data_IF_427697212475
#
_entry.id   IF_427697212475
#
_cell.length_a   1.000
_cell.length_b   1.000
_cell.length_c   1.000
_cell.angle_alpha   90.00
_cell.angle_beta   90.00
_cell.angle_gamma   90.00
#
_symmetry.space_group_name_H-M   'P 1'
#
loop_
_entity.id
_entity.type
_entity.pdbx_description
1 polymer ?
#
# COMPACT_ATOMS: atom_id res chain seq x y z
N UNK A 1 11.64 -2.66 -12.49
CA UNK A 1 10.60 -2.12 -11.64
C UNK A 1 9.84 -3.68 -11.77
N UNK A 2 8.65 -3.94 -13.02
CA UNK A 2 8.03 -4.92 -13.14
C UNK A 2 8.67 -6.14 -13.11
N UNK A 3 9.74 -6.73 -13.62
CA UNK A 3 10.08 -7.79 -12.87
C UNK A 3 10.14 -8.33 -11.79
N UNK A 4 10.58 -7.24 -10.68
CA UNK A 4 10.93 -7.45 -9.29
C UNK A 4 9.79 -7.25 -8.89
N UNK A 5 8.33 -6.45 -9.06
CA UNK A 5 6.99 -6.49 -8.35
C UNK A 5 6.30 -8.66 -8.83
N UNK A 6 7.04 -8.43 -9.97
CA UNK A 6 6.03 -9.77 -10.73
C UNK A 6 6.53 -11.42 -10.39
N UNK A 7 7.56 -11.04 -9.13
CA UNK A 7 8.48 -12.05 -8.33
C UNK A 7 9.36 -12.58 -9.40
N UNK A 8 10.08 -11.97 -10.33
CA UNK A 8 11.39 -11.99 -10.47
C UNK A 8 12.43 -11.41 -9.95
N UNK A 9 12.67 -10.95 -8.74
CA UNK A 9 13.49 -10.29 -8.15
C UNK A 9 14.97 -10.16 -9.03
N UNK A 10 15.21 -11.39 -8.84
CA UNK A 10 16.81 -11.87 -9.45
C UNK A 10 16.95 -10.92 -10.68
N UNK A 11 15.91 -11.51 -11.85
CA UNK A 11 16.09 -11.15 -13.18
C UNK A 11 16.13 -9.65 -13.31
N UNK A 12 15.26 -9.37 -12.48
CA UNK A 12 14.96 -7.67 -11.87
C UNK A 12 17.02 -7.23 -12.06
N UNK A 13 16.97 -7.42 -10.74
CA UNK A 13 18.77 -7.37 -10.54
C UNK A 13 19.60 -7.40 -11.68
N UNK A 14 19.69 -8.56 -12.11
CA UNK A 14 20.77 -8.61 -13.85
C UNK A 14 20.45 -7.53 -14.39
N UNK A 15 19.71 -7.35 -14.98
CA UNK A 15 19.27 -5.97 -15.85
C UNK A 15 19.77 -4.83 -15.26
N UNK A 16 19.74 -4.80 -14.09
CA UNK A 16 20.05 -3.51 -13.74
C UNK A 16 21.50 -3.31 -13.74
N UNK A 17 22.18 -4.50 -12.96
CA UNK A 17 23.64 -4.51 -13.13
C UNK A 17 23.71 -4.90 -14.48
N UNK A 18 23.74 -5.21 -15.58
CA UNK A 18 23.77 -5.49 -17.15
C UNK A 18 23.69 -3.76 -17.28
N UNK A 19 22.54 -3.24 -17.38
CA UNK A 19 22.70 -1.71 -17.81
C UNK A 19 23.46 -0.76 -17.72
N UNK A 20 24.27 -0.92 -15.77
CA UNK A 20 25.12 -0.30 -15.51
C UNK A 20 26.73 -0.05 -15.93
N UNK A 21 26.93 -1.77 -16.54
CA UNK A 21 27.68 -1.69 -17.37
C UNK A 21 27.65 -1.23 -18.56
N UNK A 22 27.03 -0.97 -19.25
CA UNK A 22 26.87 -0.16 -20.47
C UNK A 22 26.61 1.26 -20.16
N UNK A 23 26.15 1.52 -19.51
CA UNK A 23 25.86 3.13 -19.31
C UNK A 23 26.14 3.61 -17.59
N UNK A 24 27.14 3.68 -17.15
CA UNK A 24 27.91 3.75 -15.77
C UNK A 24 26.93 5.19 -14.63
N UNK A 25 25.91 5.85 -15.73
CA UNK A 25 25.83 6.80 -14.29
C UNK A 25 24.57 6.38 -13.75
N UNK A 26 24.37 6.65 -13.30
CA UNK A 26 23.98 6.20 -11.91
C UNK A 26 23.36 7.30 -11.09
N UNK A 27 21.53 7.25 -11.55
CA UNK A 27 20.70 8.50 -11.35
C UNK A 27 19.86 7.86 -9.88
N UNK A 28 18.81 8.50 -9.40
CA UNK A 28 18.06 8.09 -8.50
C UNK A 28 17.17 6.81 -8.14
N UNK A 29 16.70 6.89 -9.74
CA UNK A 29 16.16 5.70 -10.26
C UNK A 29 16.82 4.45 -10.34
N UNK A 30 17.69 4.37 -10.70
CA UNK A 30 18.71 3.53 -11.06
C UNK A 30 19.00 2.82 -9.70
N UNK A 31 19.63 3.68 -8.87
CA UNK A 31 19.99 3.47 -6.98
C UNK A 31 18.52 2.72 -6.73
N UNK A 32 16.99 3.16 -6.69
CA UNK A 32 15.78 3.12 -6.48
C UNK A 32 15.90 1.40 -7.04
N UNK A 33 16.18 1.16 -8.18
CA UNK A 33 15.75 -0.28 -8.82
C UNK A 33 17.00 -1.44 -7.90
N UNK A 34 18.09 -0.86 -8.19
CA UNK A 34 19.49 -1.58 -7.66
C UNK A 34 18.52 -1.84 -6.04
N UNK A 35 18.63 -1.27 -5.38
CA UNK A 35 18.14 -1.31 -4.12
C UNK A 35 16.81 -1.69 -3.63
N UNK A 36 15.84 -2.02 -4.60
CA UNK A 36 14.27 -2.70 -4.71
C UNK A 36 14.40 -4.52 -5.30
N UNK A 37 15.61 -4.51 -6.11
CA UNK A 37 15.63 -6.23 -6.24
C UNK A 37 16.97 -6.23 -5.09
N UNK A 38 17.63 -5.76 -4.20
CA UNK A 38 18.40 -6.22 -3.36
C UNK A 38 17.26 -6.86 -1.83
N UNK A 39 16.34 -5.58 -1.95
CA UNK A 39 15.22 -5.81 -0.64
C UNK A 39 14.77 -7.19 -1.00
N UNK A 40 14.09 -7.18 -2.31
CA UNK A 40 13.24 -8.48 -3.02
C UNK A 40 13.70 -9.67 -2.27
N UNK A 41 15.66 -9.30 -2.71
CA UNK A 41 16.25 -10.76 -2.53
C UNK A 41 16.81 -10.90 -1.84
N UNK A 42 16.38 -10.34 -0.70
CA UNK A 42 17.02 -10.49 1.24
C UNK A 42 18.24 -9.81 1.18
N UNK A 43 19.06 -9.01 0.12
CA UNK A 43 20.23 -8.53 0.48
C UNK A 43 20.28 -7.07 0.73
N UNK A 44 19.86 -7.32 2.32
CA UNK A 44 19.32 -5.95 3.08
C UNK A 44 20.85 -4.83 3.42
N UNK A 45 21.52 -5.39 3.94
CA UNK A 45 22.48 -4.78 3.93
C UNK A 45 23.15 -3.58 2.57
N UNK A 46 23.29 -4.31 1.64
CA UNK A 46 23.57 -3.84 0.25
C UNK A 46 22.21 -3.17 -0.18
N UNK A 47 21.23 -3.33 -0.25
CA UNK A 47 20.10 -2.47 -0.49
C UNK A 47 20.30 -1.03 0.34
N UNK A 48 20.29 -1.02 1.76
CA UNK A 48 20.44 0.12 2.38
C UNK A 48 21.60 1.13 1.67
N UNK A 49 22.70 0.54 1.30
CA UNK A 49 23.97 1.24 0.60
C UNK A 49 23.16 2.26 -0.42
N UNK A 50 22.10 1.26 -1.45
CA UNK A 50 21.90 1.49 -2.53
C UNK A 50 20.83 3.10 -2.35
N UNK A 51 19.85 2.40 -1.42
CA UNK A 51 18.98 3.24 -1.09
C UNK A 51 18.73 4.78 -0.40
N UNK A 52 20.69 4.50 0.24
CA UNK A 52 20.49 5.91 0.96
C UNK A 52 20.83 7.12 -0.38
N UNK A 53 21.97 5.94 -1.26
CA UNK A 53 22.64 6.90 -2.59
C UNK A 53 21.39 8.19 -3.01
N UNK A 54 20.08 7.55 -2.91
CA UNK A 54 19.18 8.31 -3.62
C UNK A 54 19.23 9.46 -2.45
N UNK A 55 19.12 9.64 -1.35
CA UNK A 55 19.22 10.53 -0.38
C UNK A 55 19.87 11.85 -0.58
N UNK A 56 21.39 10.84 -0.64
CA UNK A 56 22.71 11.90 -0.76
C UNK A 56 22.60 12.64 -2.04
N UNK A 57 22.02 12.62 -3.08
CA UNK A 57 21.91 13.04 -4.55
C UNK A 57 21.27 14.73 -4.42
N UNK A 58 22.06 15.59 -4.94
CA UNK A 58 21.49 16.74 -4.91
C UNK A 58 19.96 17.19 -6.08
N UNK A 59 19.95 16.11 -6.91
CA UNK A 59 18.79 16.32 -7.84
C UNK A 59 17.45 16.01 -7.08
N UNK A 60 16.56 16.90 -7.28
CA UNK A 60 15.50 17.39 -6.48
C UNK A 60 14.36 16.60 -7.68
N UNK A 61 14.88 16.06 -8.66
CA UNK A 61 13.52 16.17 -9.63
C UNK A 61 12.89 14.28 -9.30
N UNK A 62 13.31 13.47 -9.01
CA UNK A 62 12.79 12.26 -8.39
C UNK A 62 12.35 11.74 -6.77
N UNK A 63 10.88 12.67 -6.88
CA UNK A 63 10.31 12.43 -5.22
C UNK A 63 10.27 11.19 -5.30
N UNK A 64 9.66 10.23 -6.79
CA UNK A 64 9.55 8.79 -6.30
C UNK A 64 10.43 8.07 -5.81
N UNK A 65 11.64 8.27 -6.66
CA UNK A 65 12.62 7.00 -6.12
C UNK A 65 12.67 7.78 -4.52
N UNK A 66 12.64 8.74 -4.26
CA UNK A 66 13.13 8.80 -2.25
C UNK A 66 11.95 8.60 -1.78
N UNK A 67 10.29 8.49 -2.45
CA UNK A 67 8.84 8.12 -1.29
C UNK A 67 9.52 6.94 -1.43
N UNK A 68 9.63 5.60 -2.20
CA UNK A 68 9.56 4.44 -2.44
C UNK A 68 10.99 3.84 -2.08
N UNK A 69 11.84 4.61 -1.72
CA UNK A 69 13.20 4.48 -1.08
C UNK A 69 13.28 4.19 0.35
N UNK A 70 12.87 4.97 0.61
CA UNK A 70 12.07 5.82 1.85
C UNK A 70 11.23 4.35 3.07
N UNK A 71 10.48 3.94 1.76
CA UNK A 71 9.61 2.88 2.84
C UNK A 71 10.15 1.93 2.88
N UNK A 72 11.11 1.03 1.57
CA UNK A 72 11.78 0.01 1.51
C UNK A 72 13.23 0.30 2.49
N UNK A 73 13.67 1.06 3.21
CA UNK A 73 14.98 1.18 4.08
C UNK A 73 13.98 1.30 5.46
N UNK A 74 12.84 2.26 5.60
CA UNK A 74 12.44 1.61 7.06
C UNK A 74 11.76 0.49 7.32
N UNK A 75 11.19 -0.25 6.39
CA UNK A 75 10.96 -1.57 6.59
C UNK A 75 12.43 -2.28 6.63
N UNK A 76 13.51 -2.38 5.94
CA UNK A 76 14.85 -2.86 6.80
C UNK A 76 15.41 -2.91 7.68
N UNK A 77 15.19 -1.35 8.01
CA UNK A 77 15.50 -1.15 9.67
C UNK A 77 14.73 -1.72 10.53
N UNK A 78 13.46 -1.93 10.46
CA UNK A 78 12.75 -2.26 11.51
C UNK A 78 13.27 -3.91 11.64
N UNK A 79 13.21 -4.33 10.10
CA UNK A 79 13.63 -6.40 10.09
C UNK A 79 15.14 -6.08 11.26
N UNK A 80 16.26 -5.39 10.84
CA UNK A 80 17.07 -5.38 11.11
C UNK A 80 17.72 -5.14 12.75
N UNK A 81 16.35 -4.52 13.32
CA UNK A 81 16.38 -3.60 14.66
C UNK A 81 17.36 -2.51 14.78
N UNK A 82 17.51 -1.90 13.56
CA UNK A 82 18.35 0.02 13.22
C UNK A 82 17.28 0.83 13.17
N UNK A 83 16.74 1.03 13.81
CA UNK A 83 15.75 2.02 13.54
C UNK A 83 16.44 3.25 14.42
N UNK A 84 17.24 3.61 15.14
CA UNK A 84 18.42 4.56 15.30
C UNK A 84 18.76 5.52 13.92
N UNK A 85 18.00 6.86 14.16
CA UNK A 85 18.54 7.52 12.53
C UNK A 85 17.35 7.83 11.46
N UNK A 86 16.30 6.75 11.73
CA UNK A 86 14.91 6.70 10.38
C UNK A 86 14.08 7.61 10.32
N UNK A 87 14.73 8.65 12.01
CA UNK A 87 13.02 9.52 12.00
C UNK A 87 13.10 11.07 11.06
N UNK A 88 14.15 11.04 9.96
CA UNK A 88 13.88 12.17 8.68
C UNK A 88 13.10 11.25 7.83
N UNK A 89 13.49 9.99 7.46
CA UNK A 89 12.86 9.62 6.50
C UNK A 89 10.60 8.95 7.19
N UNK A 90 10.94 8.66 8.50
CA UNK A 90 9.44 9.12 8.81
C UNK A 90 8.68 9.55 8.45
N UNK A 91 8.91 11.09 8.98
CA UNK A 91 8.44 12.34 9.00
C UNK A 91 8.35 12.87 6.96
N UNK A 92 9.21 12.43 6.45
CA UNK A 92 9.17 12.49 4.95
C UNK A 92 7.99 11.84 4.22
N UNK A 93 7.88 10.67 4.98
CA UNK A 93 6.65 9.38 4.67
C UNK A 93 5.50 9.94 5.18
N UNK A 94 5.35 11.08 6.84
CA UNK A 94 4.35 11.56 6.65
C UNK A 94 3.84 12.28 6.16
N UNK A 95 4.88 13.06 5.67
CA UNK A 95 4.78 14.73 5.00
C UNK A 95 3.73 14.24 3.72
N UNK A 96 4.72 13.60 2.81
CA UNK A 96 4.02 12.81 1.82
C UNK A 96 2.42 12.25 1.96
N UNK A 97 2.22 11.47 2.92
CA UNK A 97 1.07 10.83 3.12
C UNK A 97 -0.18 11.99 3.48
N UNK A 98 0.30 12.90 4.37
CA UNK A 98 -0.70 14.78 4.54
C UNK A 98 -0.89 15.26 2.84
N UNK A 99 -0.02 15.08 1.98
CA UNK A 99 0.09 15.54 0.71
C UNK A 99 -0.97 14.71 -0.16
N UNK A 100 -1.54 13.47 0.32
CA UNK A 100 -2.11 12.95 -0.03
C UNK A 100 -3.35 12.79 0.45
N UNK A 101 -3.84 13.55 1.28
CA UNK A 101 -5.30 13.42 2.29
C UNK A 101 -5.03 12.70 3.36
N UNK A 102 -4.03 11.48 3.79
CA UNK A 102 -3.69 10.85 4.75
C UNK A 102 -3.64 11.25 6.10
N UNK A 103 -3.53 11.01 7.11
CA UNK A 103 -3.19 11.23 8.78
C UNK A 103 -1.92 11.08 8.49
N UNK A 104 -1.21 9.81 8.36
CA UNK A 104 0.45 9.74 8.53
C UNK A 104 0.35 8.29 7.78
N UNK A 105 1.77 8.46 7.85
CA UNK A 105 2.24 6.74 6.58
C UNK A 105 1.61 6.19 7.43
N UNK A 106 1.37 4.96 6.87
CA UNK A 106 1.21 3.61 7.27
C UNK A 106 1.18 2.39 6.13
N UNK A 107 1.38 0.94 7.23
CA UNK A 107 0.96 -0.17 6.43
C UNK A 107 0.61 -0.21 5.15
N UNK A 108 -0.78 0.19 5.25
CA UNK A 108 -2.32 0.03 4.32
C UNK A 108 -1.56 1.28 3.29
N UNK A 109 -1.19 2.02 3.28
CA UNK A 109 -0.67 3.41 2.12
C UNK A 109 0.28 2.36 1.60
N UNK A 110 1.65 2.08 2.25
CA UNK A 110 2.50 1.76 1.42
C UNK A 110 1.97 0.25 0.72
N UNK A 111 1.06 -0.56 1.24
CA UNK A 111 0.45 -1.78 0.33
C UNK A 111 0.20 -0.93 -1.15
N UNK A 112 -0.03 0.54 -1.66
CA UNK A 112 -0.62 1.23 -2.87
C UNK A 112 0.45 1.38 -3.28
N UNK A 113 2.00 1.33 -3.10
CA UNK A 113 3.32 1.60 -4.06
C UNK A 113 4.07 0.47 -4.15
N UNK A 114 3.66 -0.90 -3.56
CA UNK A 114 4.10 -1.78 -3.37
C UNK A 114 3.48 -3.00 -4.30
N UNK A 115 2.56 -3.04 -5.31
CA UNK A 115 1.72 -4.38 -6.07
C UNK A 115 2.24 -5.53 -6.02
N UNK A 116 3.28 -6.17 -5.40
CA UNK A 116 3.96 -7.39 -5.58
C UNK A 116 2.45 -8.18 -5.67
N UNK A 117 3.18 -9.14 -7.04
CA UNK A 117 2.57 -10.58 -7.37
C UNK A 117 2.19 -11.59 -5.90
N UNK A 118 3.28 -11.67 -5.21
CA UNK A 118 3.16 -12.75 -4.35
C UNK A 118 2.84 -11.54 -3.19
N UNK A 119 1.57 -12.05 -2.14
CA UNK A 119 1.75 -11.89 -1.19
C UNK A 119 2.73 -11.75 0.10
N UNK A 120 3.43 -13.16 0.01
CA UNK A 120 4.75 -12.59 0.76
C UNK A 120 5.50 -12.01 0.74
N UNK A 121 5.90 -11.08 -0.55
CA UNK A 121 6.91 -10.12 -0.37
C UNK A 121 5.91 -8.89 0.12
N UNK A 122 5.18 -9.07 -0.23
CA UNK A 122 4.07 -7.77 0.66
C UNK A 122 3.84 -8.05 1.90
N UNK A 123 3.86 -8.71 2.55
CA UNK A 123 3.82 -9.37 4.14
C UNK A 123 5.17 -9.25 4.78
N UNK A 124 6.19 -9.11 3.88
CA UNK A 124 7.46 -9.21 4.22
C UNK A 124 8.32 -7.43 4.24
N UNK A 125 7.41 -6.73 3.59
CA UNK A 125 7.54 -5.08 3.32
C UNK A 125 6.78 -5.04 5.00
N UNK A 126 5.68 -5.22 4.80
CA UNK A 126 4.46 -4.71 5.79
C UNK A 126 5.13 -5.02 7.44
N UNK A 127 5.70 -6.51 7.62
CA UNK A 127 6.70 -6.59 8.90
C UNK A 127 7.66 -5.82 9.21
N UNK A 128 8.17 -5.46 8.23
CA UNK A 128 9.47 -4.77 8.58
C UNK A 128 9.13 -3.21 9.23
N UNK A 129 8.17 -2.46 8.20
CA UNK A 129 7.59 -1.51 8.78
C UNK A 129 6.96 -1.45 10.08
N UNK A 130 6.03 -2.24 10.46
CA UNK A 130 5.57 -2.83 11.82
C UNK A 130 6.52 -2.44 12.78
N UNK A 131 7.70 -3.09 12.74
CA UNK A 131 8.73 -3.44 13.26
C UNK A 131 9.64 -1.86 13.68
N UNK A 132 9.57 -0.81 12.68
CA UNK A 132 10.56 0.60 12.67
C UNK A 132 9.13 1.10 13.42
N UNK A 133 8.09 1.15 13.67
CA UNK A 133 7.06 1.78 14.33
C UNK A 133 5.67 2.72 13.66
N UNK A 134 6.11 2.25 12.01
CA UNK A 134 4.98 2.23 11.17
C UNK A 134 3.54 1.62 12.10
N UNK A 135 2.65 2.44 11.82
CA UNK A 135 1.06 1.91 12.08
C UNK A 135 1.00 1.21 10.78
N UNK A 136 0.26 -0.09 10.86
CA UNK A 136 -0.53 -1.07 9.99
C UNK A 136 -1.29 0.04 9.42
N UNK A 137 -2.45 0.12 10.54
CA UNK A 137 -3.29 1.35 9.61
C UNK A 137 -3.22 2.50 10.04
N UNK A 138 -4.63 3.08 9.30
CA UNK A 138 -4.74 4.58 9.77
C UNK A 138 -5.83 4.99 10.84
N UNK A 139 -6.10 6.12 11.35
CA UNK A 139 -7.11 6.38 12.30
C UNK A 139 -7.01 5.83 13.23
N UNK A 140 -5.62 5.36 14.21
CA UNK A 140 -5.87 4.67 15.19
C UNK A 140 -6.31 3.22 15.58
N UNK A 141 -6.92 2.59 14.07
CA UNK A 141 -7.35 1.58 14.36
C UNK A 141 -6.78 0.39 14.63
N UNK A 142 -7.00 -0.51 15.16
CA UNK A 142 -6.68 -1.33 16.03
C UNK A 142 -6.71 -2.85 14.98
N UNK A 143 -4.90 -2.83 14.50
CA UNK A 143 -5.13 -4.26 13.80
C UNK A 143 -5.55 -5.86 13.56
N UNK A 144 -5.18 -5.43 15.26
CA UNK A 144 -5.67 -6.94 15.92
C UNK A 144 -7.38 -7.24 16.36
N UNK A 145 -8.12 -5.64 15.63
CA UNK A 145 -9.35 -6.13 16.29
C UNK A 145 -10.48 -7.24 16.22
N UNK A 146 -10.86 -7.83 16.67
CA UNK A 146 -12.34 -8.93 16.32
C UNK A 146 -12.81 -8.91 15.29
N UNK A 147 -13.02 -7.34 15.26
CA UNK A 147 -14.18 -6.53 14.09
C UNK A 147 -13.29 -6.63 12.40
N UNK A 148 -12.21 -6.82 12.48
CA UNK A 148 -11.45 -7.00 11.29
C UNK A 148 -11.44 -8.12 10.71
N UNK A 149 -12.26 -7.72 9.71
CA UNK A 149 -12.28 -9.01 8.27
C UNK A 149 -10.86 -9.59 8.17
N UNK A 150 -10.57 -10.65 8.20
CA UNK A 150 -9.67 -11.56 7.36
C UNK A 150 -9.65 -11.38 5.40
N UNK A 151 -8.90 -11.54 4.83
CA UNK A 151 -9.36 -11.83 3.18
C UNK A 151 -10.56 -12.64 2.87
N UNK A 152 -10.88 -13.75 3.23
CA UNK A 152 -11.90 -14.23 3.21
C UNK A 152 -12.86 -14.11 3.41
N UNK A 153 -13.15 -13.29 4.67
CA UNK A 153 -14.39 -12.54 4.94
C UNK A 153 -14.44 -10.97 3.82
N UNK A 154 -13.63 -10.57 3.39
CA UNK A 154 -13.81 -9.74 2.80
C UNK A 154 -14.51 -10.39 1.61
N UNK A 155 -14.05 -11.09 0.85
CA UNK A 155 -14.46 -11.97 -0.54
C UNK A 155 -15.80 -12.26 -0.53
N UNK A 156 -16.19 -12.83 0.76
CA UNK A 156 -17.43 -13.30 0.93
C UNK A 156 -18.54 -11.71 0.80
N UNK A 157 -17.91 -11.20 1.62
CA UNK A 157 -18.93 -9.85 1.67
C UNK A 157 -19.18 -8.98 0.33
N UNK A 158 -17.78 -8.65 -0.15
CA UNK A 158 -17.51 -7.73 -1.22
C UNK A 158 -17.66 -8.37 -2.88
N UNK A 159 -17.58 -9.34 -2.93
CA UNK A 159 -17.22 -10.10 -3.96
C UNK A 159 -18.53 -10.88 -4.94
N UNK A 160 -19.25 -10.36 -5.77
CA UNK A 160 -20.64 -11.29 -6.20
C UNK A 160 -22.01 -10.05 -5.63
N UNK A 161 -21.41 -8.74 -4.95
CA UNK A 161 -22.43 -8.32 -4.14
C UNK A 161 -22.14 -6.64 -4.45
N UNK A 162 -23.07 -6.11 -4.33
CA UNK A 162 -23.49 -4.36 -4.30
C UNK A 162 -23.80 -3.67 -3.23
N UNK A 163 -22.74 -3.08 -2.56
CA UNK A 163 -22.98 -2.01 -0.74
C UNK A 163 -22.48 -0.78 -1.25
N UNK A 164 -23.79 -0.21 -0.60
CA UNK A 164 -23.97 1.18 -0.51
C UNK A 164 -24.26 1.66 0.59
N UNK A 165 -23.46 3.45 0.85
CA UNK A 165 -23.44 3.98 2.41
C UNK A 165 -22.92 5.37 1.76
N UNK A 166 -21.99 5.75 2.91
CA UNK A 166 -21.52 6.59 2.72
C UNK A 166 -20.45 7.03 3.42
N UNK A 167 -19.59 8.36 2.72
CA UNK A 167 -18.16 8.64 3.11
C UNK A 167 -18.19 9.62 4.34
N UNK A 168 -17.50 8.74 5.46
CA UNK A 168 -17.14 9.73 6.39
C UNK A 168 -16.71 11.09 6.71
N UNK A 169 -15.99 10.94 5.98
CA UNK A 169 -15.29 12.57 5.95
C UNK A 169 -16.00 13.80 5.15
N UNK A 170 -16.61 12.89 4.22
CA UNK A 170 -17.77 14.07 3.31
C UNK A 170 -19.02 14.14 3.56
N UNK A 171 -19.42 12.92 3.76
CA UNK A 171 -21.12 12.86 3.72
C UNK A 171 -21.45 12.25 2.03
N UNK A 172 -20.90 12.45 1.32
CA UNK A 172 -21.15 11.69 0.05
C UNK A 172 -21.78 10.60 -0.13
N UNK A 173 -23.07 10.35 -1.16
CA UNK A 173 -23.05 8.75 -0.85
C UNK A 173 -22.04 7.77 -1.66
N UNK A 174 -22.08 6.72 -1.22
CA UNK A 174 -21.07 5.99 -1.62
C UNK A 174 -21.66 4.84 -2.38
N UNK A 175 -21.64 3.90 -3.50
CA UNK A 175 -21.64 2.71 -3.43
C UNK A 175 -20.59 2.25 -4.49
N UNK A 176 -20.77 0.38 -4.08
CA UNK A 176 -19.71 -0.22 -4.57
C UNK A 176 -20.24 -1.66 -4.91
N UNK A 177 -19.93 -1.95 -6.58
CA UNK A 177 -19.73 -3.00 -6.99
C UNK A 177 -19.03 -3.95 -7.25
N UNK A 178 -18.95 -5.24 -6.76
CA UNK A 178 -17.83 -5.68 -6.95
C UNK A 178 -18.40 -7.42 -7.60
N UNK A 179 -18.03 -7.35 -8.98
CA UNK A 179 -18.62 -8.78 -9.31
C UNK A 179 -17.77 -9.99 -9.04
N UNK A 180 -18.38 -11.30 -9.49
CA UNK A 180 -17.63 -12.52 -8.44
C UNK A 180 -15.89 -12.70 -9.09
N UNK A 181 -15.92 -11.88 -10.49
CA UNK A 181 -14.45 -12.32 -11.33
C UNK A 181 -13.82 -10.94 -10.56
N UNK A 182 -14.03 -9.98 -9.77
CA UNK A 182 -13.31 -8.87 -9.20
C UNK A 182 -13.58 -7.69 -10.24
N UNK A 183 -14.03 -7.74 -11.53
CA UNK A 183 -14.87 -6.33 -11.89
C UNK A 183 -15.45 -5.17 -10.56
N UNK A 184 -14.61 -4.28 -10.50
CA UNK A 184 -15.46 -3.57 -9.62
C UNK A 184 -15.96 -1.87 -10.37
N UNK A 185 -17.06 -1.15 -10.21
CA UNK A 185 -17.54 -0.12 -10.19
C UNK A 185 -17.73 0.45 -9.08
N UNK A 186 -17.14 1.89 -8.91
CA UNK A 186 -17.25 2.62 -6.98
C UNK A 186 -18.28 4.28 -7.88
N UNK A 187 -19.18 4.86 -7.45
CA UNK A 187 -19.53 5.51 -7.12
C UNK A 187 -19.29 6.68 -5.70
N UNK A 188 -18.87 7.59 -5.65
CA UNK A 188 -19.07 8.35 -4.56
C UNK A 188 -19.29 10.07 -5.07
N UNK A 189 -20.36 10.50 -4.28
CA UNK A 189 -20.62 11.67 -5.11
C UNK A 189 -20.88 11.29 -6.47
N UNK A 190 -19.71 12.99 -7.04
CA UNK A 190 -20.15 12.91 -8.44
C UNK A 190 -19.42 12.30 -8.95
N UNK A 191 -18.03 11.42 -8.68
CA UNK A 191 -17.18 10.52 -8.91
C UNK A 191 -17.66 9.05 -8.99
N UNK A 192 -16.75 8.97 -10.33
CA UNK A 192 -17.44 7.27 -10.94
C UNK A 192 -15.92 6.59 -11.27
N UNK A 193 -15.78 5.57 -10.86
CA UNK A 193 -14.67 4.50 -11.64
C UNK A 193 -15.01 3.07 -12.31
N UNK A 194 -14.68 2.40 -12.55
CA UNK A 194 -14.21 1.24 -13.14
C UNK A 194 -13.43 0.51 -13.07
N UNK A 195 -12.82 -0.90 -12.63
CA UNK A 195 -11.61 -1.25 -12.55
C UNK A 195 -11.79 -2.81 -12.48
N UNK A 196 -10.68 -2.86 -11.54
CA UNK A 196 -10.52 -4.32 -10.92
C UNK A 196 -10.11 -4.48 -9.45
N UNK A 197 -10.63 -5.31 -8.86
CA UNK A 197 -10.46 -5.44 -7.22
C UNK A 197 -9.82 -6.94 -6.71
N UNK A 198 -9.09 -7.11 -6.00
CA UNK A 198 -8.51 -8.26 -5.54
C UNK A 198 -8.03 -8.24 -4.23
N UNK A 199 -8.22 -9.62 -3.57
CA UNK A 199 -7.76 -9.94 -1.96
C UNK A 199 -6.22 -10.18 -1.78
N UNK A 200 -5.27 -9.21 -0.92
CA UNK A 200 -4.27 -9.24 -0.55
C UNK A 200 -3.80 -9.42 0.71
N UNK A 201 -3.96 -10.80 0.97
CA UNK A 201 -3.82 -10.81 2.63
C UNK A 201 -5.14 -10.40 2.97
N UNK A 202 -5.07 -9.86 4.55
CA UNK A 202 -6.33 -9.09 4.81
C UNK A 202 -7.08 -7.92 4.62
N UNK A 203 -6.81 -7.49 3.68
CA UNK A 203 -7.68 -5.93 2.45
C UNK A 203 -7.82 -6.42 1.26
N UNK A 204 -8.69 -5.37 1.12
CA UNK A 204 -9.24 -5.82 -0.52
C UNK A 204 -8.23 -4.42 -1.61
N UNK A 205 -7.58 -4.74 -2.46
CA UNK A 205 -7.18 -4.02 -3.06
C UNK A 205 -7.95 -3.85 -4.82
N UNK A 206 -8.33 -2.08 -4.45
CA UNK A 206 -8.50 -1.99 -6.16
C UNK A 206 -7.87 -0.94 -6.93
N UNK A 207 -8.02 -1.38 -8.34
CA UNK A 207 -7.48 -0.16 -9.60
C UNK A 207 -8.13 0.19 -10.32
N UNK A 208 -8.27 1.51 -10.30
CA UNK A 208 -9.26 1.92 -11.36
C UNK A 208 -8.32 2.86 -11.92
N UNK A 209 -8.57 2.73 -14.20
CA UNK A 209 -7.36 3.86 -14.79
C UNK A 209 -7.97 5.22 -13.84
N UNK A 210 -8.60 5.48 -13.54
CA UNK A 210 -8.13 6.87 -13.17
C UNK A 210 -8.12 7.46 -11.94
N UNK A 211 -7.90 6.78 -10.86
CA UNK A 211 -6.99 6.52 -9.28
C UNK A 211 -5.90 5.55 -9.27
N UNK A 212 -4.93 6.53 -8.41
CA UNK A 212 -4.14 4.85 -8.43
C UNK A 212 -4.21 3.94 -7.64
N UNK A 213 -4.31 3.09 -7.21
CA UNK A 213 -3.94 1.93 -6.64
C UNK A 213 -4.46 1.98 -5.14
N UNK A 214 -5.38 2.05 -4.49
CA UNK A 214 -5.73 1.80 -2.60
C UNK A 214 -6.03 0.14 -2.61
N UNK A 215 -5.41 0.26 -1.26
CA UNK A 215 -5.89 -0.90 -0.57
C UNK A 215 -6.91 -0.52 0.65
N UNK A 216 -7.64 -1.67 0.84
CA UNK A 216 -8.80 -1.10 2.44
C UNK A 216 -8.62 -2.08 3.02
N UNK A 217 -8.41 -1.72 4.77
CA UNK A 217 -9.32 -2.78 5.35
C UNK A 217 -10.34 -2.63 5.52
N UNK A 218 -11.05 -3.80 6.32
CA UNK A 218 -12.96 -4.01 6.18
C UNK A 218 -12.81 -4.16 7.88
N UNK A 219 -14.05 -3.61 8.29
CA UNK A 219 -14.73 -4.13 9.89
C UNK A 219 -16.12 -4.11 9.78
N UNK A 220 -16.49 -5.21 10.20
CA UNK A 220 -17.80 -5.00 11.34
C UNK A 220 -17.56 -4.23 11.51
N UNK A 221 -19.23 -2.83 10.85
CA UNK A 221 -19.68 -2.20 11.46
C UNK A 221 -20.60 -1.83 13.23
N UNK A 222 -20.52 -2.24 14.10
CA UNK A 222 -20.78 -2.17 15.13
C UNK A 222 -22.17 -1.56 15.42
N UNK A 223 -21.79 -0.25 14.39
CA UNK A 223 -23.28 0.72 14.60
C UNK A 223 -24.20 0.67 13.30
N UNK A 224 -23.87 -0.40 12.39
CA UNK A 224 -24.87 -0.51 11.66
C UNK A 224 -26.25 -0.70 12.20
N UNK A 225 -27.49 -0.30 11.85
CA UNK A 225 -28.43 -0.47 11.92
C UNK A 225 -29.27 -2.26 11.73
N UNK A 226 -30.21 -2.25 13.32
CA UNK A 226 -30.61 -4.16 13.07
C UNK A 226 -31.00 -4.29 12.00
N UNK A 227 -30.37 -5.41 11.50
CA UNK A 227 -31.31 -6.25 9.90
C UNK A 227 -30.11 -5.40 9.27
N UNK A 228 -29.10 -5.06 9.48
CA UNK A 228 -28.09 -4.44 8.21
C UNK A 228 -26.97 -5.09 8.53
N UNK A 229 -26.23 -5.79 7.64
CA UNK A 229 -24.80 -6.04 7.32
C UNK A 229 -23.97 -4.95 6.81
N UNK A 230 -23.50 -4.05 8.41
CA UNK A 230 -22.68 -3.05 7.97
C UNK A 230 -21.37 -2.92 7.67
N UNK A 231 -20.69 -2.79 7.32
CA UNK A 231 -19.28 -2.84 6.88
C UNK A 231 -18.37 -0.83 7.37
N UNK A 232 -17.09 -0.99 7.98
CA UNK A 232 -16.67 0.01 8.43
C UNK A 232 -15.22 -0.20 7.00
N UNK A 233 -14.96 0.04 5.70
CA UNK A 233 -14.46 0.16 4.79
C UNK A 233 -13.48 1.40 4.71
N UNK A 234 -12.15 0.81 4.68
CA UNK A 234 -10.96 2.30 5.26
C UNK A 234 -10.31 1.83 4.43
N UNK A 235 -9.83 2.98 3.37
CA UNK A 235 -8.59 3.67 3.05
C UNK A 235 -7.56 4.23 3.91
N UNK A 236 -6.68 4.52 2.98
CA UNK A 236 -5.43 5.70 3.81
C UNK A 236 -6.00 7.01 4.36
N UNK A 237 -6.80 7.61 3.25
CA UNK A 237 -7.74 8.62 3.66
C UNK A 237 -8.76 9.25 3.76
N UNK A 238 -9.70 8.48 3.74
CA UNK A 238 -10.69 8.24 4.11
C UNK A 238 -11.19 6.59 4.40
N UNK A 239 -12.64 6.93 4.82
CA UNK A 239 -13.66 5.71 5.73
C UNK A 239 -14.78 5.97 5.23
N UNK A 240 -15.32 4.47 4.86
CA UNK A 240 -16.51 4.40 4.15
C UNK A 240 -17.64 3.65 5.22
N UNK A 241 -18.81 3.67 5.55
CA UNK A 241 -19.80 3.39 6.13
C UNK A 241 -21.04 3.15 4.88
N UNK A 242 -20.42 0.97 4.22
CA UNK A 242 -21.22 0.34 3.78
C UNK A 242 -22.16 -0.43 4.36
N UNK A 243 -23.25 -0.74 3.52
CA UNK A 243 -24.06 -1.65 4.11
C UNK A 243 -24.47 -2.81 2.65
N UNK A 244 -24.24 -4.02 3.12
CA UNK A 244 -24.94 -5.28 2.06
C UNK A 244 -26.26 -5.38 2.35
N UNK A 245 -26.79 -5.02 1.10
CA UNK A 245 -28.21 -5.04 0.74
C UNK A 245 -28.57 -6.54 0.70
N UNK A 246 -29.23 -7.60 1.26
CA UNK A 246 -29.48 -8.47 0.61
C UNK A 246 -31.24 -8.78 0.16
#
# INVERSE_FOLDING_TARGET
YALILNGQATKGLEFVERAAKVDPNWTPWRHFLKGFGLFATQRYDEATIELQAIRSGTETFDAWSRYLGGQLLLSMAGRLGRIEGTMEIRQELDAHARDENAGAFSGLLAMNGFPFKNYDDTRSLLVGLTKSGVPELPFNLDPASPLRLNGQQIKNVFFGHELAGTELETGESAVRKTSADGKASVNVGKWHGEGSSQIEGDAICSWFPTLPRNCYAVFVDKDAKAGMDGYLYVRPSARFRLFLFR
#
